data_IF_455456681571
#
_entry.id   IF_455456681571
#
_cell.length_a   1.000
_cell.length_b   1.000
_cell.length_c   1.000
_cell.angle_alpha   90.00
_cell.angle_beta   90.00
_cell.angle_gamma   90.00
#
_symmetry.space_group_name_H-M   'P 1'
#
loop_
_entity.id
_entity.type
_entity.pdbx_description
1 polymer ?
#
# COMPACT_ATOMS: atom_id res chain seq x y z
N UNK A 1 -24.39 10.83 -15.32
CA UNK A 1 -24.54 10.33 -14.00
C UNK A 1 -23.13 9.30 -14.60
N UNK A 2 -21.84 9.49 -13.45
CA UNK A 2 -20.61 8.73 -13.60
C UNK A 2 -20.87 7.40 -13.01
N UNK A 3 -20.37 6.69 -13.86
CA UNK A 3 -20.42 5.14 -12.77
C UNK A 3 -19.22 5.31 -11.52
N UNK A 4 -19.50 5.27 -10.71
CA UNK A 4 -18.63 5.14 -9.96
C UNK A 4 -18.11 3.67 -9.16
N UNK A 5 -18.84 2.55 -9.99
CA UNK A 5 -18.71 1.07 -9.90
C UNK A 5 -17.36 0.42 -10.11
N UNK A 6 -16.62 0.03 -9.27
CA UNK A 6 -15.20 -0.53 -10.00
C UNK A 6 -15.91 -1.89 -10.66
N UNK A 7 -15.42 -1.99 -12.06
CA UNK A 7 -15.95 -3.65 -13.05
C UNK A 7 -14.44 -3.93 -13.21
N UNK A 8 -13.45 -4.61 -12.84
CA UNK A 8 -12.47 -5.48 -13.13
C UNK A 8 -13.01 -6.65 -13.97
N UNK A 9 -11.94 -7.23 -14.52
CA UNK A 9 -12.77 -8.94 -15.24
C UNK A 9 -12.56 -9.80 -14.09
N UNK A 10 -13.48 -11.08 -13.73
CA UNK A 10 -13.19 -11.56 -12.03
C UNK A 10 -11.72 -12.28 -12.69
N UNK A 11 -11.11 -12.63 -13.86
CA UNK A 11 -9.55 -13.42 -14.12
C UNK A 11 -8.52 -12.38 -13.76
N UNK A 12 -8.49 -10.78 -13.72
CA UNK A 12 -8.00 -10.53 -13.43
C UNK A 12 -7.81 -9.85 -11.95
N UNK A 13 -8.75 -10.16 -11.47
CA UNK A 13 -9.37 -10.06 -9.70
C UNK A 13 -8.60 -11.30 -9.50
N UNK A 14 -8.77 -12.46 -9.87
CA UNK A 14 -8.42 -13.54 -9.68
C UNK A 14 -6.46 -13.72 -9.46
N UNK A 15 -6.17 -13.07 -10.40
CA UNK A 15 -4.60 -13.06 -10.89
C UNK A 15 -3.89 -12.22 -9.66
N UNK A 16 -4.61 -10.71 -9.51
CA UNK A 16 -3.88 -9.91 -8.82
C UNK A 16 -4.50 -10.57 -6.82
N UNK A 17 -4.92 -10.82 -6.70
CA UNK A 17 -5.46 -11.73 -5.39
C UNK A 17 -4.55 -13.01 -4.97
N UNK A 18 -4.30 -13.82 -6.30
CA UNK A 18 -2.87 -14.45 -6.22
C UNK A 18 -1.45 -14.05 -6.47
N UNK A 19 -1.14 -12.85 -6.73
CA UNK A 19 -0.23 -11.99 -6.33
C UNK A 19 0.33 -12.03 -4.81
N UNK A 20 -0.67 -10.82 -4.42
CA UNK A 20 -0.93 -10.80 -2.94
C UNK A 20 -0.13 -11.90 -1.98
N UNK A 21 -1.39 -13.19 -2.23
CA UNK A 21 -1.43 -14.09 -1.37
C UNK A 21 -0.37 -14.87 -1.45
N UNK A 22 0.42 -15.23 -2.85
CA UNK A 22 1.78 -15.87 -2.67
C UNK A 22 2.98 -14.86 -1.91
N UNK A 23 2.84 -13.79 -2.15
CA UNK A 23 3.98 -12.53 -1.45
C UNK A 23 3.75 -12.90 -0.36
N UNK A 24 2.46 -12.68 0.52
CA UNK A 24 2.80 -12.70 1.76
C UNK A 24 2.53 -14.07 2.64
N UNK A 25 2.33 -14.93 1.59
CA UNK A 25 2.49 -16.39 2.27
C UNK A 25 3.62 -17.25 1.67
N UNK A 26 3.81 -18.12 0.78
CA UNK A 26 4.57 -18.91 0.83
C UNK A 26 6.31 -18.41 -0.22
N UNK A 27 5.83 -17.35 -0.68
CA UNK A 27 7.13 -17.09 -1.61
C UNK A 27 8.42 -16.08 -0.15
N UNK A 28 7.20 -15.41 0.93
CA UNK A 28 8.45 -14.88 1.84
C UNK A 28 8.43 -16.35 3.09
N UNK A 29 7.60 -16.80 3.08
CA UNK A 29 8.22 -18.23 3.96
C UNK A 29 9.51 -19.01 3.21
N UNK A 30 9.30 -19.39 1.70
CA UNK A 30 10.41 -19.68 1.21
C UNK A 30 12.09 -19.02 1.41
N UNK A 31 11.28 -17.39 1.01
CA UNK A 31 12.83 -16.54 0.99
C UNK A 31 13.54 -16.83 2.20
N UNK A 32 12.47 -16.68 3.80
CA UNK A 32 13.09 -16.59 4.96
C UNK A 32 13.85 -17.88 5.09
N UNK A 33 13.35 -19.04 4.56
CA UNK A 33 13.99 -20.05 4.80
C UNK A 33 15.66 -20.00 4.20
N UNK A 34 15.49 -19.84 3.00
CA UNK A 34 16.82 -19.80 1.85
C UNK A 34 17.94 -19.13 2.32
N UNK A 35 17.35 -17.66 2.86
CA UNK A 35 18.39 -16.65 3.29
C UNK A 35 18.72 -17.04 4.93
N UNK A 36 17.99 -17.94 5.29
CA UNK A 36 18.86 -18.66 6.61
C UNK A 36 19.17 -16.94 7.84
N UNK A 37 17.74 -15.97 7.34
CA UNK A 37 17.85 -14.85 8.34
C UNK A 37 17.64 -15.27 9.88
N UNK A 38 18.72 -14.34 10.53
CA UNK A 38 19.07 -14.50 12.11
C UNK A 38 17.89 -13.30 12.50
N UNK A 39 17.32 -12.46 11.78
CA UNK A 39 16.72 -11.32 12.31
C UNK A 39 16.01 -10.96 10.99
N UNK A 40 14.48 -10.74 11.46
CA UNK A 40 13.11 -10.39 10.34
C UNK A 40 12.94 -9.13 9.92
N UNK A 41 13.78 -7.88 10.51
CA UNK A 41 13.43 -6.64 10.13
C UNK A 41 13.44 -6.42 8.95
N UNK A 42 13.99 -6.83 7.80
CA UNK A 42 13.90 -7.02 6.18
C UNK A 42 12.74 -7.60 5.85
N UNK A 43 11.82 -8.78 6.25
CA UNK A 43 10.87 -8.84 5.85
C UNK A 43 9.69 -8.39 5.25
N UNK A 44 9.07 -7.32 6.04
CA UNK A 44 8.11 -6.05 5.36
C UNK A 44 8.54 -5.53 3.98
N UNK A 45 9.86 -5.39 3.85
CA UNK A 45 10.43 -4.53 2.41
C UNK A 45 10.25 -6.10 1.64
N UNK A 46 10.75 -7.13 1.73
CA UNK A 46 10.87 -8.53 1.32
C UNK A 46 9.55 -8.98 0.89
N UNK A 47 8.36 -8.58 1.30
CA UNK A 47 6.96 -8.92 0.80
C UNK A 47 6.64 -8.39 0.04
N UNK A 48 7.15 -6.91 -0.49
CA UNK A 48 6.80 -5.63 -1.26
C UNK A 48 7.97 -6.41 -2.59
N UNK A 49 9.07 -6.66 -2.52
CA UNK A 49 9.68 -7.20 -3.36
C UNK A 49 8.88 -8.08 -4.12
N UNK A 50 8.55 -8.94 -3.90
CA UNK A 50 7.93 -10.59 -3.80
C UNK A 50 6.50 -10.28 -4.28
N UNK A 51 5.70 -9.21 -3.87
CA UNK A 51 5.05 -8.42 -4.36
C UNK A 51 4.67 -8.00 -5.97
N UNK A 52 6.07 -7.10 -6.15
CA UNK A 52 6.23 -6.59 -7.30
C UNK A 52 6.76 -7.19 -8.12
N UNK A 53 7.26 -8.72 -7.45
CA UNK A 53 8.07 -9.66 -8.62
C UNK A 53 6.61 -10.52 -9.09
N UNK A 54 5.78 -10.45 -8.58
CA UNK A 54 4.27 -11.72 -8.90
C UNK A 54 3.75 -10.59 -9.96
N UNK A 55 3.03 -9.49 -9.56
CA UNK A 55 2.59 -8.60 -10.49
C UNK A 55 3.14 -8.32 -11.69
N UNK A 56 4.36 -8.28 -11.89
CA UNK A 56 5.35 -7.98 -13.27
C UNK A 56 5.30 -9.53 -13.70
N UNK A 57 5.31 -10.49 -13.30
CA UNK A 57 5.51 -11.64 -14.10
C UNK A 57 3.60 -12.39 -14.56
N UNK A 58 2.79 -11.37 -13.69
CA UNK A 58 1.32 -12.30 -14.03
C UNK A 58 0.73 -10.96 -14.43
N UNK A 59 1.00 -9.96 -14.40
CA UNK A 59 0.16 -8.87 -15.23
C UNK A 59 0.59 -8.08 -16.23
N UNK A 60 1.58 -8.73 -16.43
CA UNK A 60 2.86 -7.79 -17.81
C UNK A 60 2.18 -8.31 -18.70
N UNK A 61 0.76 -7.76 -19.49
CA UNK A 61 0.13 -9.23 -20.09
C UNK A 61 -0.32 -8.29 -21.58
N UNK A 62 -0.68 -8.25 -22.96
CA UNK A 62 -1.90 -7.81 -23.73
C UNK A 62 -2.80 -6.69 -23.01
N UNK A 63 -3.24 -7.20 -21.68
CA UNK A 63 -4.14 -6.21 -21.31
C UNK A 63 -3.82 -5.40 -19.90
N UNK A 64 -2.94 -5.57 -19.55
CA UNK A 64 -1.95 -4.88 -18.47
C UNK A 64 -1.05 -4.05 -18.68
N UNK A 65 -0.65 -3.13 -18.77
CA UNK A 65 0.72 -2.21 -18.66
C UNK A 65 1.31 -1.87 -17.60
N UNK A 66 2.64 -2.06 -17.16
CA UNK A 66 2.94 -1.58 -15.67
C UNK A 66 4.31 -0.72 -15.67
N UNK A 67 4.28 0.17 -14.80
CA UNK A 67 4.83 1.51 -14.46
C UNK A 67 5.67 1.22 -13.37
N UNK A 68 6.84 1.25 -13.44
CA UNK A 68 7.49 1.36 -12.33
C UNK A 68 8.26 2.82 -11.60
N UNK A 69 7.21 3.37 -10.47
CA UNK A 69 7.18 4.41 -10.14
C UNK A 69 8.47 4.59 -8.97
N UNK A 70 9.05 5.60 -8.72
CA UNK A 70 10.27 5.73 -7.98
C UNK A 70 9.59 6.81 -7.11
N UNK A 71 10.12 6.52 -5.40
CA UNK A 71 9.59 7.62 -4.47
C UNK A 71 10.93 7.60 -3.65
N UNK A 72 11.95 8.24 -4.38
CA UNK A 72 13.46 8.31 -3.24
C UNK A 72 13.52 6.94 -3.52
N UNK A 73 14.12 6.23 -2.42
CA UNK A 73 14.78 4.81 -2.45
C UNK A 73 13.54 3.58 -1.89
N UNK A 74 12.38 4.32 -2.62
CA UNK A 74 11.53 3.17 -2.51
C UNK A 74 10.44 3.32 -3.89
N UNK A 75 10.34 2.08 -4.51
CA UNK A 75 10.10 2.00 -5.85
C UNK A 75 8.09 0.90 -5.95
N UNK A 76 7.82 1.47 -6.72
CA UNK A 76 5.99 1.04 -6.22
C UNK A 76 5.79 0.75 -7.86
N UNK A 77 5.00 -0.31 -7.81
CA UNK A 77 4.03 -0.62 -9.35
C UNK A 77 2.51 0.05 -9.16
N UNK A 78 2.64 0.90 -10.36
CA UNK A 78 1.53 0.89 -11.02
C UNK A 78 1.06 0.10 -12.28
N UNK A 79 -0.20 -0.50 -11.86
CA UNK A 79 -0.98 -1.22 -13.13
C UNK A 79 -2.10 -0.83 -13.72
N UNK A 80 -1.38 -0.20 -15.37
CA UNK A 80 -2.83 0.04 -15.67
C UNK A 80 -3.95 -1.44 -16.59
N UNK A 81 -5.06 -0.77 -16.20
CA UNK A 81 -5.87 -2.07 -17.00
C UNK A 81 -6.64 -1.47 -18.34
N UNK A 82 -6.16 -1.89 -19.28
CA UNK A 82 -6.88 -1.42 -20.67
C UNK A 82 -8.52 -1.29 -20.60
N UNK A 83 -9.04 -2.07 -20.11
CA UNK A 83 -10.60 -2.02 -20.61
C UNK A 83 -11.23 -1.39 -19.91
N UNK A 84 -11.00 -1.06 -18.51
CA UNK A 84 -11.34 -0.08 -17.69
C UNK A 84 -11.08 1.21 -17.88
N UNK A 85 -9.76 1.73 -18.12
CA UNK A 85 -9.03 2.40 -18.17
C UNK A 85 -8.61 3.11 -17.32
N UNK A 86 -8.27 1.77 -15.80
CA UNK A 86 -8.34 1.90 -14.58
C UNK A 86 -6.81 1.80 -14.42
N UNK A 87 -6.01 2.27 -13.46
CA UNK A 87 -4.68 2.47 -12.82
C UNK A 87 -4.84 1.91 -11.27
N UNK A 88 -4.29 0.77 -10.87
CA UNK A 88 -4.38 0.35 -9.51
C UNK A 88 -3.14 0.24 -8.75
N UNK A 89 -3.02 0.84 -7.90
CA UNK A 89 -1.79 0.18 -6.47
C UNK A 89 -2.36 -0.50 -5.27
N UNK A 90 -0.85 -0.75 -4.95
CA UNK A 90 -1.51 -1.49 -3.71
C UNK A 90 -0.83 -0.95 -2.07
N UNK A 91 -1.79 -0.96 -1.49
CA UNK A 91 -1.34 -0.60 0.15
C UNK A 91 -1.61 -1.72 1.13
N UNK A 92 -1.17 -1.81 2.42
CA UNK A 92 -1.90 -2.50 3.52
C UNK A 92 -3.02 -1.92 4.30
N UNK A 93 -4.12 -2.06 4.49
CA UNK A 93 -5.24 -1.84 5.14
C UNK A 93 -5.02 -0.10 6.07
N UNK A 94 -3.78 -1.39 7.11
CA UNK A 94 -3.63 -0.07 8.40
C UNK A 94 -2.62 1.07 7.71
N UNK A 95 -2.14 0.89 7.01
CA UNK A 95 -1.37 2.01 6.49
C UNK A 95 -2.20 2.93 5.12
N UNK A 96 -2.90 2.56 4.96
CA UNK A 96 -4.43 3.51 4.38
C UNK A 96 -4.90 4.11 5.30
N UNK A 97 -5.59 3.38 6.37
CA UNK A 97 -6.08 4.31 7.80
C UNK A 97 -5.33 5.21 8.41
N UNK A 98 -3.72 4.57 8.45
CA UNK A 98 -2.66 6.09 8.80
C UNK A 98 -3.10 7.08 7.97
N UNK A 99 -2.63 7.28 7.05
CA UNK A 99 -2.61 8.24 5.47
C UNK A 99 -3.63 8.72 5.79
N UNK A 100 -4.87 7.94 6.14
CA UNK A 100 -6.81 8.90 6.15
C UNK A 100 -6.39 10.01 7.15
N UNK A 101 -6.27 9.22 8.52
CA UNK A 101 -6.75 9.99 10.02
C UNK A 101 -5.56 10.84 9.89
N UNK A 102 -4.33 11.22 9.48
CA UNK A 102 -3.10 11.69 9.16
C UNK A 102 -2.93 12.51 8.11
N UNK A 103 -3.97 12.65 7.44
CA UNK A 103 -4.27 13.21 6.22
C UNK A 103 -3.70 15.19 6.65
N UNK A 104 -4.23 15.76 7.32
CA UNK A 104 -4.46 17.26 7.75
C UNK A 104 -2.76 17.44 8.62
N UNK A 105 -2.34 16.64 8.96
CA UNK A 105 -0.99 16.84 10.15
C UNK A 105 0.35 16.45 8.73
N UNK A 106 -0.11 16.16 7.93
CA UNK A 106 1.10 15.69 6.86
C UNK A 106 1.70 17.17 6.17
N UNK A 107 2.91 17.23 6.45
CA UNK A 107 3.69 18.57 5.75
C UNK A 107 4.20 17.99 4.12
N UNK A 108 4.23 16.66 3.93
CA UNK A 108 4.24 15.99 1.83
C UNK A 108 2.96 15.51 1.40
N UNK A 109 3.10 15.56 0.52
CA UNK A 109 2.29 15.31 -0.39
C UNK A 109 2.29 13.66 -0.03
N UNK A 110 1.71 12.69 -0.37
CA UNK A 110 1.72 11.35 -0.65
C UNK A 110 1.40 11.02 -1.83
N UNK A 111 1.92 10.01 -2.75
CA UNK A 111 1.97 9.85 -3.75
C UNK A 111 0.07 9.24 -4.35
N UNK A 112 -0.29 9.00 -2.91
CA UNK A 112 -1.59 8.58 -3.52
C UNK A 112 -2.52 9.74 -3.56
N UNK A 113 -2.08 11.17 -2.42
CA UNK A 113 -2.82 12.29 -2.87
C UNK A 113 -2.82 12.58 -3.95
N UNK A 114 -1.62 12.64 -4.69
CA UNK A 114 -0.75 12.74 -6.50
C UNK A 114 -2.42 12.37 -7.27
N UNK A 115 -1.59 11.11 -7.12
CA UNK A 115 -2.93 10.28 -7.68
C UNK A 115 -4.52 10.19 -7.86
N UNK A 116 -4.68 10.59 -6.35
CA UNK A 116 -6.35 10.85 -6.25
C UNK A 116 -6.44 11.98 -6.79
N UNK A 117 -6.20 13.16 -6.29
CA UNK A 117 -6.11 14.50 -6.89
C UNK A 117 -6.40 14.35 -8.46
N UNK A 118 -5.03 13.70 -9.04
CA UNK A 118 -5.26 13.66 -11.12
C UNK A 118 -6.40 12.96 -11.38
N UNK A 119 -6.72 11.75 -11.03
CA UNK A 119 -7.89 10.73 -11.55
C UNK A 119 -8.91 10.61 -10.82
N UNK A 120 -9.62 11.38 -9.57
CA UNK A 120 -10.72 10.80 -8.96
C UNK A 120 -10.95 12.17 -8.37
N UNK A 121 -10.52 13.17 -8.81
CA UNK A 121 -11.11 14.83 -8.45
C UNK A 121 -12.50 14.79 -8.63
N UNK A 122 -12.72 13.78 -9.55
CA UNK A 122 -14.78 14.09 -9.66
C UNK A 122 -15.71 13.19 -9.39
N UNK A 123 -14.64 12.10 -8.57
CA UNK A 123 -14.90 11.83 -7.31
C UNK A 123 -15.84 12.57 -6.20
N UNK A 124 -15.05 13.72 -5.64
CA UNK A 124 -15.92 14.36 -4.80
C UNK A 124 -17.00 15.12 -5.07
N UNK A 125 -18.17 15.66 -3.75
CA UNK A 125 -19.11 16.10 -4.24
C UNK A 125 -19.23 17.15 -3.80
N UNK A 126 -19.86 18.25 -4.69
CA UNK A 126 -19.82 19.48 -4.53
C UNK A 126 -19.41 20.25 -3.57
N UNK A 127 -19.81 19.96 -2.11
CA UNK A 127 -19.86 20.42 -1.10
C UNK A 127 -18.13 20.35 -0.51
N UNK A 128 -17.43 19.25 -0.48
CA UNK A 128 -16.62 18.97 -0.69
C UNK A 128 -15.35 19.54 -1.04
N UNK A 129 -15.27 19.74 -2.33
CA UNK A 129 -14.64 20.49 -3.26
C UNK A 129 -13.95 22.03 -3.14
N UNK A 130 -14.95 22.77 -1.95
CA UNK A 130 -14.57 23.80 -1.45
C UNK A 130 -13.78 23.92 0.14
N UNK A 131 -13.51 22.71 0.60
CA UNK A 131 -12.98 22.79 1.94
C UNK A 131 -11.84 21.61 1.71
N UNK A 132 -11.25 20.95 0.70
CA UNK A 132 -10.00 20.32 0.76
C UNK A 132 -8.56 20.37 0.37
N UNK A 133 -8.82 21.53 -0.50
CA UNK A 133 -6.97 22.01 -0.59
C UNK A 133 -6.26 22.53 -0.07
N UNK A 134 -5.52 21.61 1.18
CA UNK A 134 -4.45 22.66 1.89
C UNK A 134 -3.96 23.45 0.76
N UNK A 135 -3.54 24.80 1.66
CA UNK A 135 -3.28 26.00 0.92
C UNK A 135 -1.22 25.12 0.09
N UNK A 136 -1.10 24.69 0.74
CA UNK A 136 0.25 23.81 -0.01
C UNK A 136 0.72 22.89 -1.29
N UNK A 137 -0.85 23.08 -1.98
CA UNK A 137 -0.80 22.27 -2.97
C UNK A 137 -1.80 22.71 -3.89
N UNK A 138 -1.63 24.08 -4.74
CA UNK A 138 -1.69 25.07 -5.00
C UNK A 138 -1.38 24.98 -6.56
N UNK A 139 0.00 24.23 -6.90
CA UNK A 139 0.48 24.21 -7.87
C UNK A 139 0.13 22.93 -8.55
N UNK A 140 -1.25 23.11 -9.32
CA UNK A 140 -1.68 22.36 -10.46
C UNK A 140 -0.31 21.80 -11.32
N UNK A 141 0.17 22.70 -12.17
CA UNK A 141 1.32 22.19 -13.19
C UNK A 141 2.34 20.83 -12.21
N UNK A 142 2.87 21.56 -10.89
CA UNK A 142 3.62 20.65 -10.53
C UNK A 142 3.55 19.34 -10.15
N UNK A 143 2.07 19.25 -9.92
CA UNK A 143 0.82 17.78 -9.49
C UNK A 143 1.12 17.04 -10.92
N UNK A 144 1.14 17.76 -11.88
CA UNK A 144 1.08 17.01 -13.36
C UNK A 144 2.18 16.40 -13.82
N UNK A 145 3.29 17.59 -13.37
CA UNK A 145 4.36 17.15 -13.95
C UNK A 145 5.06 15.82 -13.25
N UNK A 146 5.26 15.52 -11.32
CA UNK A 146 4.99 14.46 -11.14
C UNK A 146 4.19 13.36 -11.28
N UNK A 147 2.68 13.24 -11.39
CA UNK A 147 2.30 12.37 -12.08
C UNK A 147 2.78 12.05 -13.28
N UNK A 148 3.05 12.57 -14.18
CA UNK A 148 3.18 11.92 -15.67
C UNK A 148 4.99 11.21 -15.39
N UNK A 149 5.91 11.93 -14.29
CA UNK A 149 7.27 11.04 -13.69
C UNK A 149 6.48 10.08 -13.96
N UNK A 150 5.72 9.70 -12.80
CA UNK A 150 5.26 8.33 -12.09
C UNK A 150 4.64 7.56 -13.07
N UNK A 151 4.30 7.89 -13.73
CA UNK A 151 3.57 7.21 -15.26
C UNK A 151 4.24 7.09 -16.32
N UNK A 152 5.62 7.46 -16.57
CA UNK A 152 6.43 7.58 -17.50
C UNK A 152 6.70 6.09 -18.62
N UNK A 153 6.32 4.94 -17.68
CA UNK A 153 6.60 3.60 -18.01
C UNK A 153 5.23 3.68 -18.94
N UNK A 154 4.20 4.10 -18.41
CA UNK A 154 3.01 3.90 -19.26
C UNK A 154 3.02 4.39 -20.95
N UNK A 155 3.65 5.41 -21.20
CA UNK A 155 3.68 6.14 -22.60
C UNK A 155 2.34 6.40 -22.79
N UNK A 156 2.17 6.31 -24.33
CA UNK A 156 0.35 6.33 -24.54
C UNK A 156 -0.90 6.19 -23.73
N UNK A 157 -0.49 5.13 -22.67
CA UNK A 157 -1.67 4.40 -21.71
C UNK A 157 -1.63 5.62 -20.92
N UNK A 158 -0.97 6.62 -20.41
CA UNK A 158 -1.09 7.31 -19.49
C UNK A 158 -2.37 8.78 -20.05
N UNK A 159 -2.98 9.05 -20.92
CA UNK A 159 -3.48 10.15 -21.46
C UNK A 159 -5.03 9.09 -21.53
N UNK A 160 -5.36 7.68 -21.46
CA UNK A 160 -6.23 7.25 -21.49
C UNK A 160 -6.97 6.58 -19.71
N UNK A 161 -6.08 6.79 -19.19
CA UNK A 161 -6.00 7.16 -17.43
C UNK A 161 -7.52 7.71 -17.39
N UNK A 162 -8.80 6.76 -16.70
CA UNK A 162 -9.95 7.66 -15.97
C UNK A 162 -9.85 7.44 -14.91
N UNK A 163 -8.93 6.78 -13.80
CA UNK A 163 -9.43 6.46 -12.72
C UNK A 163 -8.05 5.43 -12.19
N UNK A 164 -7.99 6.12 -10.66
CA UNK A 164 -6.92 5.59 -9.73
C UNK A 164 -8.01 4.39 -8.65
N UNK A 165 -7.53 3.20 -8.88
CA UNK A 165 -8.00 2.49 -7.81
C UNK A 165 -6.75 1.64 -6.92
N UNK A 166 -7.40 1.43 -5.71
CA UNK A 166 -6.54 1.05 -4.51
C UNK A 166 -6.47 -0.25 -4.27
N UNK A 167 -5.76 -0.80 -4.14
CA UNK A 167 -6.13 -2.31 -3.69
C UNK A 167 -5.43 -2.77 -2.46
N UNK A 168 -6.14 -2.85 -1.57
CA UNK A 168 -6.29 -2.44 0.01
C UNK A 168 -6.52 -4.10 0.40
N UNK A 169 -5.60 -4.56 1.33
CA UNK A 169 -4.77 -5.99 1.94
C UNK A 169 -4.54 -5.77 3.23
N UNK A 170 -4.98 -7.36 4.07
CA UNK A 170 -4.11 -7.20 5.58
C UNK A 170 -3.71 -8.87 5.69
N UNK A 171 -3.29 -9.20 6.48
CA UNK A 171 -2.70 -10.10 6.71
C UNK A 171 -2.76 -10.76 8.10
N UNK A 172 -2.88 -11.59 8.57
CA UNK A 172 -2.47 -12.17 10.07
C UNK A 172 -1.33 -12.95 9.80
N UNK A 173 -0.55 -13.01 10.45
CA UNK A 173 1.08 -13.88 9.79
C UNK A 173 1.25 -13.46 8.96
N UNK A 174 1.30 -14.50 7.99
CA UNK A 174 2.22 -15.09 6.59
C UNK A 174 0.71 -15.13 5.54
N UNK A 175 -0.30 -14.93 5.91
CA UNK A 175 -1.57 -15.07 5.70
C UNK A 175 -2.70 -14.22 5.22
N UNK A 176 -2.82 -13.75 3.44
CA UNK A 176 -3.83 -13.16 3.42
C UNK A 176 -5.51 -12.99 4.18
N UNK A 177 -5.90 -11.84 4.43
CA UNK A 177 -7.21 -12.44 5.31
C UNK A 177 -8.48 -11.24 4.49
N UNK A 178 -7.77 -10.74 3.99
CA UNK A 178 -8.90 -9.42 3.41
C UNK A 178 -7.64 -9.19 2.34
N UNK A 179 -8.81 -8.52 0.88
CA UNK A 179 -8.44 -8.05 0.05
C UNK A 179 -9.79 -7.47 -0.52
N UNK A 180 -9.57 -5.96 -1.04
CA UNK A 180 -10.36 -4.97 -2.00
C UNK A 180 -9.82 -3.96 -2.59
N UNK A 181 -10.76 -3.66 -3.57
CA UNK A 181 -10.63 -2.69 -4.47
C UNK A 181 -11.03 -1.12 -3.91
N UNK A 182 -10.73 -0.07 -3.87
CA UNK A 182 -11.78 0.86 -3.54
C UNK A 182 -11.45 2.05 -4.40
N UNK A 183 -12.12 2.80 -5.13
CA UNK A 183 -12.01 4.59 -5.18
C UNK A 183 -11.92 5.41 -4.27
N UNK A 184 -10.65 5.83 -3.60
CA UNK A 184 -10.52 6.81 -2.96
C UNK A 184 -10.27 8.39 -3.92
N UNK A 185 -11.61 8.97 -2.91
CA UNK A 185 -11.47 10.63 -3.36
C UNK A 185 -10.24 11.12 -2.72
N UNK A 186 -9.90 12.59 -3.40
CA UNK A 186 -9.06 13.22 -2.41
C UNK A 186 -8.74 13.38 -1.41
N UNK A 187 -9.97 13.44 -0.81
CA UNK A 187 -9.90 13.66 0.46
C UNK A 187 -9.90 11.97 1.31
N UNK A 188 -9.23 11.17 0.54
CA UNK A 188 -9.51 10.08 1.07
C UNK A 188 -10.14 9.17 1.68
N UNK A 189 -11.38 9.26 1.42
CA UNK A 189 -12.67 8.69 1.67
C UNK A 189 -12.77 7.88 0.67
N UNK A 190 -13.39 6.60 1.05
CA UNK A 190 -13.67 5.55 0.03
C UNK A 190 -14.88 6.57 -0.63
N UNK A 191 -14.97 6.17 -2.02
CA UNK A 191 -16.20 7.17 -2.89
C UNK A 191 -17.38 6.55 -2.82
N UNK A 192 -19.14 6.80 -3.17
CA UNK A 192 -19.98 6.29 -2.54
C UNK A 192 -20.23 5.10 -3.86
N UNK A 193 -20.72 3.66 -3.46
CA UNK A 193 -20.17 2.62 -4.70
C UNK A 193 -18.76 2.19 -5.52
N UNK A 194 -17.69 3.22 -4.87
CA UNK A 194 -16.53 2.67 -4.83
C UNK A 194 -15.71 1.86 -3.99
N UNK A 195 -15.83 0.44 -3.59
CA UNK A 195 -15.55 -0.26 -2.70
C UNK A 195 -16.11 -1.84 -3.81
N UNK A 196 -15.44 -2.45 -3.80
CA UNK A 196 -15.16 -4.42 -4.46
C UNK A 196 -14.60 -5.08 -3.48
N UNK A 197 -14.77 -6.17 -2.46
CA UNK A 197 -14.31 -7.12 -1.96
C UNK A 197 -14.00 -8.11 -2.97
N UNK A 198 -12.91 -8.40 -2.90
CA UNK A 198 -11.69 -9.28 -3.72
C UNK A 198 -11.35 -10.80 -2.91
N UNK A 199 -12.08 -10.69 -1.85
CA UNK A 199 -11.87 -11.29 -0.03
C UNK A 199 -12.23 -12.96 -0.85
N UNK A 200 -13.44 -13.05 -1.84
CA UNK A 200 -13.44 -14.59 -2.32
C UNK A 200 -13.12 -14.68 -3.07
N UNK A 201 -11.86 -14.55 -3.68
CA UNK A 201 -10.82 -14.94 -4.69
C UNK A 201 -9.60 -15.51 -3.47
N UNK A 202 -9.11 -15.37 -2.57
CA UNK A 202 -8.22 -16.14 -1.55
C UNK A 202 -8.52 -17.56 -1.80
N UNK A 203 -7.14 -18.22 -2.11
CA UNK A 203 -7.21 -19.69 -1.77
C UNK A 203 -7.48 -20.14 -0.21
N UNK A 204 -8.63 -20.93 0.17
CA UNK A 204 -8.92 -21.54 1.28
C UNK A 204 -7.84 -22.34 1.41
N UNK A 205 -6.15 -22.44 2.30
CA UNK A 205 -5.78 -23.59 2.43
C UNK A 205 -6.22 -24.49 3.47
N UNK A 206 -6.69 -25.44 3.05
CA UNK A 206 -7.33 -26.37 4.33
C UNK A 206 -6.59 -26.94 4.87
N UNK A 207 -4.98 -26.97 4.12
CA UNK A 207 -4.04 -27.93 5.01
C UNK A 207 -3.24 -26.76 6.45
N UNK A 208 -4.35 -25.48 6.50
CA UNK A 208 -3.28 -25.05 7.57
C UNK A 208 -3.96 -25.47 9.11
N UNK A 209 -3.41 -26.88 9.35
CA UNK A 209 -3.50 -26.62 10.62
C UNK A 209 -3.30 -26.30 11.76
N UNK A 210 -4.23 -24.28 12.24
CA UNK A 210 -3.57 -23.37 13.37
C UNK A 210 -2.70 -24.54 13.90
N UNK A 211 -1.04 -24.13 13.72
CA UNK A 211 -0.14 -23.60 14.80
C UNK A 211 -0.66 -22.74 15.69
N UNK A 212 -1.47 -23.09 16.58
CA UNK A 212 -1.38 -22.01 17.78
C UNK A 212 -0.04 -21.93 18.08
N UNK A 213 0.38 -20.66 18.02
CA UNK A 213 1.47 -20.82 18.58
C UNK A 213 0.84 -20.21 20.42
N UNK A 214 1.27 -21.06 20.98
CA UNK A 214 0.91 -21.34 22.58
C UNK A 214 2.07 -19.84 22.71
N UNK A 215 1.40 -18.64 23.11
CA UNK A 215 2.06 -17.68 24.02
C UNK A 215 2.52 -18.35 25.29
N UNK A 216 3.14 -18.75 25.89
CA UNK A 216 3.71 -19.15 27.46
C UNK A 216 2.78 -18.31 28.43
N UNK A 217 1.63 -18.12 28.78
CA UNK A 217 0.63 -17.31 29.87
C UNK A 217 1.43 -17.27 30.96
N UNK A 218 2.54 -16.20 30.92
CA UNK A 218 3.14 -15.24 31.90
C UNK A 218 2.26 -14.63 33.47
N UNK A 219 2.15 -15.95 34.18
CA UNK A 219 1.20 -14.72 35.21
C UNK A 219 2.27 -14.11 36.17
N UNK A 220 2.06 -12.81 36.16
CA UNK A 220 2.33 -12.20 37.28
C UNK A 220 2.89 -10.87 36.81
N UNK A 221 1.98 -10.00 37.37
CA UNK A 221 2.66 -8.62 37.47
C UNK A 221 3.97 -8.03 37.62
N UNK A 222 4.83 -7.41 36.48
CA UNK A 222 6.10 -6.67 37.07
C UNK A 222 5.74 -5.28 36.24
N UNK A 223 6.25 -4.12 37.16
CA UNK A 223 5.94 -2.52 36.59
C UNK A 223 7.24 -2.31 35.62
N UNK A 224 6.47 -1.40 34.64
CA UNK A 224 7.45 -0.99 33.67
C UNK A 224 8.55 -0.35 34.15
N UNK A 225 9.45 -1.39 33.47
CA UNK A 225 11.26 -1.09 33.28
C UNK A 225 11.00 -0.12 32.25
N UNK A 226 10.79 1.20 32.25
CA UNK A 226 11.77 2.12 31.26
C UNK A 226 13.19 1.70 30.96
N UNK A 227 13.33 1.89 29.61
CA UNK A 227 14.86 1.68 29.37
C UNK A 227 16.02 3.05 30.23
N UNK A 228 16.34 2.07 30.83
CA UNK A 228 17.61 2.64 31.87
C UNK A 228 18.99 2.72 30.99
N UNK A 229 19.43 3.52 31.08
CA UNK A 229 20.51 3.92 30.59
C UNK A 229 21.77 3.33 31.39
N UNK A 230 22.42 2.09 31.04
CA UNK A 230 23.40 1.44 31.56
C UNK A 230 24.39 2.52 31.99
N UNK A 231 24.86 2.40 33.45
CA UNK A 231 26.06 3.16 34.02
C UNK A 231 27.11 3.65 33.01
N UNK A 232 27.16 2.70 32.06
CA UNK A 232 28.61 3.12 31.36
C UNK A 232 28.05 4.70 29.83
N UNK A 233 26.63 4.85 30.12
CA UNK A 233 26.39 5.49 29.22
C UNK A 233 26.25 6.69 30.38
N UNK A 234 26.22 6.90 31.68
CA UNK A 234 25.84 7.81 31.66
C UNK A 234 27.28 8.84 32.75
N UNK A 235 28.65 7.57 32.51
CA UNK A 235 29.90 8.36 32.66
C UNK A 235 30.55 9.12 31.72
N UNK A 236 30.07 9.07 30.30
CA UNK A 236 30.48 9.25 29.12
C UNK A 236 30.33 11.07 29.17
N UNK A 237 28.64 11.34 29.52
CA UNK A 237 28.46 12.63 29.76
C UNK A 237 28.60 13.74 30.28
N UNK A 238 29.21 13.33 31.90
CA UNK A 238 30.11 13.79 32.42
C UNK A 238 31.83 14.60 32.38
N UNK A 239 31.93 14.02 30.96
CA UNK A 239 33.50 14.35 30.57
C UNK A 239 33.65 15.15 29.69
N UNK A 240 32.86 16.11 29.43
CA UNK A 240 32.88 16.89 28.69
C UNK A 240 33.15 18.22 28.73
N UNK A 241 34.48 18.54 28.69
CA UNK A 241 34.82 20.00 28.81
C UNK A 241 33.97 21.29 28.46
N UNK A 242 33.61 21.95 29.25
CA UNK A 242 32.81 23.37 28.72
C UNK A 242 34.36 24.23 27.86
N UNK A 243 34.10 24.64 26.78
CA UNK A 243 34.74 25.57 26.13
C UNK A 243 33.56 26.46 25.62
#
# INVERSE_FOLDING_TARGET
MHRTEISFPPELIAKVVRCVEDAVGDDIREDIRHQDLQTRVSVPFRIWDLLNTNVIKRLDTQDCTIAKAHRGLWEMLIVFEKTTQCIFTFMREKRFAELRNNQHKRNHMHYLDMLTLQFNKDLLSDQQQLSFMPHTFSDEDRLAELVQTMLSDLEGDAEVVRHHVLVLFDTVGYQLTRIRAVMVTPSLDIAHNGEQDWSQYITVDESVVVETVDNPVTPGNQPNRGLSLTAKAMARKKNKPKL
#
